data_IF_967679119390
#
_entry.id   IF_967679119390
#
_cell.length_a   1.000
_cell.length_b   1.000
_cell.length_c   1.000
_cell.angle_alpha   90.00
_cell.angle_beta   90.00
_cell.angle_gamma   90.00
#
_symmetry.space_group_name_H-M   'P 1'
#
loop_
_entity.id
_entity.type
_entity.pdbx_description
1 polymer ?
#
# COMPACT_ATOMS: atom_id res chain seq x y z
N UNK A 1 17.51 42.41 -50.94
CA UNK A 1 16.59 42.26 -49.90
C UNK A 1 15.19 42.00 -50.85
N UNK A 2 15.03 40.53 -51.16
CA UNK A 2 14.96 39.53 -49.90
C UNK A 2 13.63 39.59 -49.37
N UNK A 3 12.63 38.97 -49.30
CA UNK A 3 11.17 39.22 -48.97
C UNK A 3 10.62 37.94 -49.69
N UNK A 4 10.98 36.41 -48.81
CA UNK A 4 10.42 34.79 -49.13
C UNK A 4 9.24 34.77 -48.04
N UNK A 5 8.28 34.55 -48.75
CA UNK A 5 7.04 33.53 -47.81
C UNK A 5 7.38 32.01 -47.65
N UNK A 6 7.35 31.86 -46.24
CA UNK A 6 7.63 30.64 -46.27
C UNK A 6 6.41 29.45 -46.27
N UNK A 7 6.52 28.49 -47.04
CA UNK A 7 5.07 27.55 -46.88
C UNK A 7 5.07 26.49 -45.74
N UNK A 8 3.58 25.81 -46.15
CA UNK A 8 2.92 25.27 -44.83
C UNK A 8 3.52 23.82 -44.48
N UNK A 9 3.48 22.82 -43.57
CA UNK A 9 3.76 21.66 -43.02
C UNK A 9 2.68 20.55 -43.31
N UNK A 10 3.52 19.61 -43.78
CA UNK A 10 3.04 18.29 -44.15
C UNK A 10 2.18 17.13 -43.29
N UNK A 11 1.73 16.87 -44.07
CA UNK A 11 0.66 15.53 -43.54
C UNK A 11 1.30 14.11 -43.34
N UNK A 12 0.61 14.13 -42.08
CA UNK A 12 0.97 12.74 -40.89
C UNK A 12 1.00 11.15 -42.06
N UNK A 13 1.44 10.25 -42.36
CA UNK A 13 1.24 9.25 -42.87
C UNK A 13 1.17 7.77 -41.95
N UNK A 14 0.02 7.32 -41.84
CA UNK A 14 0.05 5.86 -40.73
C UNK A 14 1.03 4.87 -41.45
N UNK A 15 1.70 4.70 -40.54
CA UNK A 15 1.82 2.58 -40.58
C UNK A 15 2.18 1.66 -39.47
N UNK A 16 1.51 0.67 -39.26
CA UNK A 16 1.17 -0.43 -39.94
C UNK A 16 1.72 -1.77 -39.29
N UNK A 17 0.46 -2.39 -38.94
CA UNK A 17 0.50 -3.88 -38.47
C UNK A 17 1.72 -4.98 -39.06
N UNK A 18 2.30 -6.00 -37.72
CA UNK A 18 3.39 -6.77 -38.33
C UNK A 18 3.22 -7.72 -37.99
N UNK A 19 2.30 -8.71 -38.11
CA UNK A 19 2.23 -10.42 -37.76
C UNK A 19 3.48 -11.00 -38.25
N UNK A 20 4.24 -12.24 -37.70
CA UNK A 20 5.46 -13.57 -37.88
C UNK A 20 4.96 -14.26 -36.83
N UNK A 21 4.15 -15.46 -38.39
CA UNK A 21 4.04 -16.95 -38.19
C UNK A 21 5.51 -17.74 -38.75
N UNK A 22 5.18 -18.76 -38.15
CA UNK A 22 5.42 -19.53 -38.89
C UNK A 22 7.45 -20.79 -38.03
N UNK A 23 7.31 -21.83 -37.91
CA UNK A 23 8.46 -22.91 -37.80
C UNK A 23 8.26 -24.19 -37.07
N UNK A 24 7.79 -24.90 -37.38
CA UNK A 24 8.05 -26.82 -37.14
C UNK A 24 8.74 -27.12 -37.89
N UNK A 25 9.40 -27.74 -37.26
CA UNK A 25 10.09 -28.93 -37.84
C UNK A 25 11.00 -30.21 -36.32
N UNK A 26 10.54 -31.46 -37.19
CA UNK A 26 10.44 -33.03 -35.72
C UNK A 26 12.17 -33.44 -36.01
N UNK A 27 12.69 -34.32 -35.43
CA UNK A 27 13.80 -35.03 -35.53
C UNK A 27 14.19 -35.72 -34.24
N UNK A 28 13.61 -36.91 -34.08
CA UNK A 28 13.81 -38.44 -33.58
C UNK A 28 14.64 -38.13 -31.89
N UNK A 29 14.81 -39.03 -31.27
CA UNK A 29 15.37 -39.73 -29.98
C UNK A 29 16.53 -40.47 -30.55
N UNK A 30 17.28 -41.10 -29.87
CA UNK A 30 16.69 -42.48 -28.74
C UNK A 30 17.57 -42.53 -27.78
N UNK A 31 16.90 -43.45 -27.07
CA UNK A 31 17.27 -44.56 -25.77
C UNK A 31 18.10 -44.43 -24.66
N UNK A 32 17.61 -44.87 -23.44
CA UNK A 32 18.09 -45.98 -22.45
C UNK A 32 19.22 -44.89 -21.22
N UNK A 33 19.35 -45.15 -19.96
CA UNK A 33 18.83 -46.55 -19.45
C UNK A 33 19.12 -45.90 -18.12
N UNK A 34 17.93 -46.65 -17.10
CA UNK A 34 18.09 -46.92 -15.74
C UNK A 34 19.05 -47.79 -15.61
N UNK A 35 19.69 -47.31 -13.93
CA UNK A 35 19.73 -48.34 -12.38
C UNK A 35 20.01 -47.48 -11.32
N UNK A 36 18.68 -48.01 -10.62
CA UNK A 36 18.88 -48.75 -9.46
C UNK A 36 19.91 -48.47 -9.13
N UNK A 37 20.18 -48.06 -7.10
CA UNK A 37 20.44 -48.95 -6.22
C UNK A 37 21.79 -48.23 -5.28
N UNK A 38 21.62 -48.12 -4.28
CA UNK A 38 22.87 -48.31 -2.93
C UNK A 38 23.42 -47.36 -2.41
N UNK A 39 23.20 -47.51 -1.09
CA UNK A 39 23.34 -46.92 0.27
C UNK A 39 24.90 -47.59 0.50
N UNK A 40 25.95 -46.78 0.90
CA UNK A 40 26.58 -47.51 2.02
C UNK A 40 26.77 -46.48 3.27
N UNK A 41 26.42 -46.69 4.01
CA UNK A 41 27.18 -46.31 5.69
C UNK A 41 28.07 -45.87 5.64
N UNK A 42 28.78 -45.32 6.66
CA UNK A 42 29.76 -45.39 7.68
C UNK A 42 30.08 -44.10 7.67
N UNK A 43 29.83 -43.47 8.94
CA UNK A 43 31.11 -42.47 9.93
C UNK A 43 31.05 -42.54 11.28
N UNK A 44 32.18 -42.54 11.32
CA UNK A 44 32.94 -42.89 12.35
C UNK A 44 33.01 -41.93 13.88
N UNK A 45 32.44 -42.80 15.44
CA UNK A 45 32.43 -41.90 16.32
C UNK A 45 33.88 -41.43 16.85
N UNK A 46 34.11 -39.54 17.09
CA UNK A 46 35.08 -39.38 18.10
C UNK A 46 35.02 -38.33 18.70
N UNK A 47 34.40 -38.47 20.10
CA UNK A 47 34.83 -37.51 21.01
C UNK A 47 35.17 -36.11 21.42
N UNK A 48 34.35 -35.14 21.94
CA UNK A 48 34.88 -33.75 22.08
C UNK A 48 33.22 -33.17 23.11
N UNK A 49 33.72 -33.59 24.50
CA UNK A 49 33.51 -32.79 25.48
C UNK A 49 33.38 -31.01 25.35
N UNK A 50 32.90 -30.23 25.76
CA UNK A 50 32.67 -29.46 26.40
C UNK A 50 31.62 -29.13 27.52
N UNK A 51 32.12 -29.51 28.40
CA UNK A 51 32.41 -29.11 30.21
C UNK A 51 31.47 -27.03 29.92
N UNK A 52 30.25 -26.64 29.78
CA UNK A 52 29.59 -25.70 30.27
C UNK A 52 28.28 -25.59 30.26
N UNK A 53 27.64 -25.64 31.61
CA UNK A 53 26.56 -24.87 31.91
C UNK A 53 26.10 -23.87 31.88
N UNK A 54 25.16 -23.35 31.11
CA UNK A 54 24.62 -21.78 31.10
C UNK A 54 23.23 -22.09 31.85
N UNK A 55 23.21 -21.58 33.40
CA UNK A 55 22.10 -21.63 34.06
C UNK A 55 22.00 -19.66 34.14
N UNK A 56 21.57 -19.46 33.20
CA UNK A 56 21.09 -17.75 33.06
C UNK A 56 19.38 -17.52 32.46
N UNK A 57 18.69 -17.98 33.71
CA UNK A 57 17.46 -17.30 32.74
C UNK A 57 17.23 -16.00 32.17
N UNK A 58 16.84 -16.02 31.39
CA UNK A 58 16.12 -14.28 31.67
C UNK A 58 14.78 -14.04 32.10
N UNK A 59 14.93 -13.41 33.39
CA UNK A 59 13.48 -12.88 33.77
C UNK A 59 13.84 -11.24 33.24
N UNK A 60 13.59 -11.13 32.02
CA UNK A 60 12.81 -9.83 32.00
C UNK A 60 11.24 -9.90 31.68
N UNK A 61 10.36 -9.87 32.56
CA UNK A 61 9.35 -9.38 32.28
C UNK A 61 9.31 -8.23 31.34
N UNK A 62 8.56 -8.05 29.91
CA UNK A 62 8.26 -6.64 29.46
C UNK A 62 7.14 -6.61 30.45
N UNK A 63 7.05 -5.92 31.38
CA UNK A 63 5.76 -5.30 32.31
C UNK A 63 5.61 -3.50 31.20
N UNK A 64 5.50 -3.55 29.75
CA UNK A 64 4.45 -2.89 29.18
C UNK A 64 3.72 -3.58 29.08
N UNK A 65 2.93 -2.84 29.81
CA UNK A 65 1.09 -3.27 29.49
C UNK A 65 0.65 -2.06 28.58
N UNK A 66 0.19 -3.15 27.44
CA UNK A 66 -0.13 -1.76 26.54
C UNK A 66 -1.87 -1.30 27.19
N UNK A 67 -1.77 -0.09 27.89
CA UNK A 67 -2.32 0.33 28.76
C UNK A 67 -4.22 0.79 28.01
N UNK A 68 -4.05 -0.01 26.85
CA UNK A 68 -5.62 0.26 26.56
C UNK A 68 -6.79 -1.31 26.91
N UNK A 69 -7.60 -0.81 27.79
CA UNK A 69 -8.89 -2.01 27.48
C UNK A 69 -8.96 -2.06 26.22
N UNK A 70 -9.31 -3.06 25.35
CA UNK A 70 -9.52 -3.40 24.07
C UNK A 70 -10.96 -3.02 23.86
N UNK A 71 -11.28 -1.92 23.48
CA UNK A 71 -12.01 -0.85 23.48
C UNK A 71 -13.49 -1.75 23.03
N UNK A 72 -14.40 -1.40 23.22
CA UNK A 72 -15.57 -2.40 23.59
C UNK A 72 -16.22 -2.37 21.67
N UNK A 73 -16.44 -3.21 20.95
CA UNK A 73 -16.85 -3.59 20.00
C UNK A 73 -17.99 -2.48 19.42
N UNK A 74 -17.69 -2.07 18.19
CA UNK A 74 -18.94 -0.81 17.81
C UNK A 74 -20.23 -1.78 18.08
N UNK A 75 -21.21 -0.79 18.71
CA UNK A 75 -22.67 -0.74 19.09
C UNK A 75 -23.14 -1.83 17.23
N UNK A 76 -23.71 -2.60 17.24
CA UNK A 76 -24.06 -2.93 15.73
C UNK A 76 -24.46 -4.51 15.72
N UNK A 77 -25.06 -5.29 14.72
CA UNK A 77 -25.25 -6.08 14.36
C UNK A 77 -23.56 -6.56 13.40
N UNK A 78 -23.88 -8.09 12.94
CA UNK A 78 -22.62 -8.38 11.71
C UNK A 78 -23.42 -8.28 10.82
N UNK A 79 -22.21 -8.22 9.56
CA UNK A 79 -22.31 -7.37 8.16
C UNK A 79 -21.72 -8.38 7.65
N UNK A 80 -21.80 -9.24 6.17
CA UNK A 80 -21.76 -9.54 5.43
C UNK A 80 -21.32 -8.57 4.02
N UNK A 81 -22.01 -7.69 3.48
CA UNK A 81 -22.15 -6.72 3.18
C UNK A 81 -21.11 -5.48 3.36
N UNK A 82 -20.17 -5.29 3.07
CA UNK A 82 -18.96 -4.06 3.13
C UNK A 82 -19.95 -2.92 3.52
N UNK A 83 -19.48 -2.13 4.57
CA UNK A 83 -19.73 -1.20 4.92
C UNK A 83 -18.35 -0.52 5.85
N UNK A 84 -18.20 1.08 5.58
CA UNK A 84 -17.16 1.89 6.11
C UNK A 84 -16.37 1.60 7.65
N UNK A 85 -15.43 1.25 7.37
CA UNK A 85 -14.91 0.54 8.74
C UNK A 85 -14.52 2.04 9.76
N UNK A 86 -14.91 3.32 9.18
CA UNK A 86 -15.14 4.51 9.98
C UNK A 86 -16.37 4.99 10.58
N UNK A 87 -17.24 3.94 10.44
CA UNK A 87 -18.45 4.29 10.30
C UNK A 87 -19.68 3.58 11.62
N UNK A 88 -19.19 2.23 12.23
CA UNK A 88 -19.48 1.18 13.09
C UNK A 88 -19.70 1.56 14.23
N UNK A 89 -19.76 2.87 15.00
CA UNK A 89 -20.11 3.79 16.13
C UNK A 89 -21.22 4.72 15.71
N UNK A 90 -21.70 4.83 14.49
CA UNK A 90 -22.52 5.78 14.44
C UNK A 90 -24.07 5.09 14.54
N UNK A 91 -25.30 5.64 14.97
CA UNK A 91 -26.26 5.19 15.33
C UNK A 91 -27.06 4.09 14.28
N UNK A 92 -27.50 3.05 14.54
CA UNK A 92 -28.03 2.65 13.29
C UNK A 92 -26.90 1.80 12.06
N UNK A 93 -26.13 1.84 12.36
CA UNK A 93 -24.86 0.83 11.41
C UNK A 93 -24.75 -0.45 11.99
N UNK A 94 -24.35 -1.62 10.81
CA UNK A 94 -23.60 -2.50 11.62
C UNK A 94 -22.30 -1.55 12.43
N UNK A 95 -22.17 -3.01 13.29
CA UNK A 95 -21.05 -3.38 14.59
C UNK A 95 -19.57 -3.68 14.10
N UNK A 96 -19.84 -4.81 13.29
CA UNK A 96 -19.13 -5.78 12.62
C UNK A 96 -18.89 -5.85 11.21
N UNK A 97 -18.07 -6.76 10.39
CA UNK A 97 -18.00 -7.25 9.38
C UNK A 97 -17.54 -8.59 9.42
N UNK A 98 -18.67 -9.62 9.18
CA UNK A 98 -17.78 -10.77 9.51
C UNK A 98 -16.63 -10.99 10.79
N UNK A 99 -17.44 -10.91 11.72
CA UNK A 99 -17.00 -10.30 13.45
C UNK A 99 -15.51 -9.43 13.00
N UNK A 100 -15.01 -8.79 12.34
CA UNK A 100 -14.07 -7.61 12.34
C UNK A 100 -14.86 -6.24 12.80
N UNK A 101 -14.01 -5.63 13.36
CA UNK A 101 -14.42 -4.15 13.86
C UNK A 101 -15.00 -3.67 12.67
N UNK A 102 -15.86 -2.40 12.96
CA UNK A 102 -16.33 -1.39 12.06
C UNK A 102 -15.59 -0.16 12.83
N UNK A 103 -14.19 -0.08 13.13
CA UNK A 103 -13.73 0.73 14.22
C UNK A 103 -12.44 1.12 13.53
N UNK A 104 -11.59 1.98 12.79
CA UNK A 104 -10.25 2.38 12.46
C UNK A 104 -9.46 2.52 13.86
N UNK A 105 -8.42 2.10 14.34
CA UNK A 105 -8.08 1.44 15.02
C UNK A 105 -7.21 3.01 15.45
N UNK A 106 -6.81 3.64 16.72
CA UNK A 106 -6.31 4.80 16.47
C UNK A 106 -4.89 4.75 17.23
N UNK A 107 -3.60 5.22 16.37
CA UNK A 107 -2.09 4.77 17.37
C UNK A 107 -1.96 6.20 17.59
N UNK A 108 -2.59 7.04 17.91
CA UNK A 108 -2.50 7.90 18.19
C UNK A 108 -1.84 8.94 16.88
N UNK A 109 -1.00 9.88 17.56
CA UNK A 109 -0.10 10.89 16.73
C UNK A 109 1.34 10.89 16.64
N UNK A 110 2.32 10.51 16.14
CA UNK A 110 3.20 10.60 16.08
C UNK A 110 4.33 12.11 16.14
N UNK A 111 5.76 11.86 16.70
CA UNK A 111 6.33 13.03 16.52
C UNK A 111 7.35 12.91 15.41
N UNK A 112 7.23 14.25 14.67
CA UNK A 112 8.21 14.21 13.82
C UNK A 112 8.44 15.42 13.71
N UNK A 113 10.45 14.66 13.75
CA UNK A 113 11.12 16.59 14.16
C UNK A 113 11.57 16.80 12.03
N UNK A 114 11.48 18.25 12.04
CA UNK A 114 12.35 18.55 10.95
C UNK A 114 13.72 18.68 11.10
N UNK A 115 14.35 18.27 9.77
CA UNK A 115 16.02 18.29 9.68
C UNK A 115 16.45 19.63 8.96
N UNK A 116 17.26 20.63 9.30
CA UNK A 116 17.19 21.67 8.89
C UNK A 116 15.94 22.63 8.49
N UNK A 117 14.65 22.54 9.56
CA UNK A 117 13.63 23.21 9.37
C UNK A 117 12.56 22.32 7.78
N UNK A 118 12.78 21.01 7.30
CA UNK A 118 12.57 20.30 6.28
C UNK A 118 11.89 19.25 7.39
N UNK A 119 10.78 18.71 7.08
CA UNK A 119 10.10 17.78 6.59
C UNK A 119 9.46 16.84 5.18
N UNK A 120 10.34 15.80 4.77
CA UNK A 120 10.16 15.39 3.77
C UNK A 120 8.89 14.49 3.51
N UNK A 121 7.98 14.40 3.19
CA UNK A 121 6.57 13.23 2.99
C UNK A 121 6.83 12.81 1.71
N UNK A 122 7.32 11.53 1.56
CA UNK A 122 7.26 10.39 0.41
C UNK A 122 6.08 9.97 -0.10
N UNK A 123 5.29 10.08 -0.93
CA UNK A 123 4.16 8.99 -1.04
C UNK A 123 4.85 8.09 -2.01
N UNK A 124 4.30 6.38 -1.76
CA UNK A 124 4.91 5.60 -2.37
C UNK A 124 3.50 4.88 -2.93
N UNK A 125 3.45 3.32 -3.42
CA UNK A 125 2.70 2.19 -3.86
C UNK A 125 2.68 2.66 -5.49
N UNK A 126 1.52 2.10 -6.16
CA UNK A 126 1.41 1.95 -7.37
C UNK A 126 0.38 2.93 -8.15
N UNK A 127 0.35 2.70 -9.22
CA UNK A 127 -0.49 3.64 -10.27
C UNK A 127 -1.55 4.74 -9.61
N UNK A 128 -2.66 4.20 -8.74
CA UNK A 128 -3.09 4.82 -8.28
C UNK A 128 -2.55 5.83 -7.05
N UNK A 129 -1.40 5.38 -6.39
CA UNK A 129 -0.75 6.72 -5.53
C UNK A 129 -0.15 7.81 -6.19
N UNK A 130 0.61 7.39 -7.19
CA UNK A 130 0.73 8.37 -8.33
C UNK A 130 -0.02 9.25 -8.40
N UNK A 131 -1.24 8.98 -9.22
CA UNK A 131 -2.43 9.56 -9.70
C UNK A 131 -2.92 10.54 -8.30
N UNK A 132 -3.01 9.92 -6.84
CA UNK A 132 -3.41 10.28 -5.90
C UNK A 132 -2.23 11.77 -5.14
N UNK A 133 -1.23 11.14 -5.25
CA UNK A 133 -0.10 11.90 -4.45
C UNK A 133 0.02 13.27 -5.28
N UNK A 134 -0.02 13.29 -6.84
CA UNK A 134 0.66 14.21 -7.58
C UNK A 134 -0.69 15.02 -7.92
N UNK A 135 -1.80 14.97 -7.72
CA UNK A 135 -3.41 15.56 -7.42
C UNK A 135 -3.32 16.06 -6.06
N UNK A 136 -3.05 15.60 -4.90
CA UNK A 136 -2.91 15.96 -3.35
C UNK A 136 -1.61 17.59 -3.55
N UNK A 137 -0.27 17.33 -4.12
CA UNK A 137 0.68 18.11 -4.22
C UNK A 137 -0.10 19.60 -5.20
N UNK A 138 -0.84 18.79 -6.12
CA UNK A 138 -1.03 20.11 -7.26
C UNK A 138 -1.74 21.25 -6.80
N UNK A 139 -2.20 20.67 -5.44
CA UNK A 139 -3.27 21.75 -4.71
C UNK A 139 -2.66 22.37 -3.53
N UNK A 140 -1.91 21.61 -3.18
CA UNK A 140 -1.10 22.42 -1.84
C UNK A 140 -0.80 23.97 -2.10
N UNK A 141 -0.84 24.80 -1.01
CA UNK A 141 -0.39 26.60 -1.01
C UNK A 141 -1.60 27.00 -1.68
N UNK A 142 -2.90 26.25 -2.28
CA UNK A 142 -3.72 26.52 -3.32
C UNK A 142 -5.28 26.68 -2.86
N UNK A 143 -5.34 25.32 -3.26
CA UNK A 143 -6.76 24.54 -2.39
C UNK A 143 -6.94 23.89 -1.35
N UNK A 144 -5.67 23.58 -0.94
CA UNK A 144 -5.23 23.10 -0.09
C UNK A 144 -4.21 23.80 1.37
N UNK A 145 -4.83 24.48 2.27
CA UNK A 145 -4.35 25.70 3.15
C UNK A 145 -3.85 25.54 4.82
N UNK A 146 -2.88 25.85 5.05
CA UNK A 146 -2.37 25.94 6.66
C UNK A 146 -1.62 24.43 6.86
N UNK A 147 -0.73 24.36 5.65
CA UNK A 147 0.32 23.38 5.93
C UNK A 147 1.98 24.26 5.83
N UNK A 148 2.34 23.81 6.99
CA UNK A 148 3.45 24.28 7.81
C UNK A 148 4.90 24.73 6.09
N UNK A 149 5.15 25.36 6.46
CA UNK A 149 6.30 25.70 4.97
C UNK A 149 7.35 24.68 5.19
N UNK A 150 7.80 24.09 6.76
CA UNK A 150 8.62 22.81 6.74
C UNK A 150 8.45 21.95 6.15
N UNK A 151 7.11 21.26 4.45
CA UNK A 151 7.01 20.18 4.92
C UNK A 151 6.66 20.10 3.31
N UNK A 152 7.83 19.31 2.80
CA UNK A 152 7.63 18.94 1.20
C UNK A 152 7.56 17.62 0.96
N UNK A 153 6.54 17.81 -0.78
CA UNK A 153 6.14 16.14 -0.54
C UNK A 153 6.43 15.69 -2.15
N UNK A 154 6.67 14.88 -2.13
CA UNK A 154 7.63 13.71 -3.41
C UNK A 154 6.81 12.91 -3.24
N UNK A 155 6.83 12.68 -4.55
CA UNK A 155 6.19 11.37 -5.44
C UNK A 155 6.92 10.47 -5.87
N UNK A 156 6.89 9.34 -5.37
CA UNK A 156 7.71 8.08 -5.12
C UNK A 156 7.35 7.08 -5.85
N UNK A 157 5.85 7.19 -6.35
CA UNK A 157 4.59 5.83 -6.63
C UNK A 157 5.39 5.31 -8.24
N UNK A 158 5.09 4.14 -8.19
CA UNK A 158 5.40 3.90 -9.78
C UNK A 158 4.48 3.10 -9.85
N UNK A 159 4.36 3.27 -11.45
CA UNK A 159 2.81 2.36 -11.80
C UNK A 159 3.32 0.85 -11.77
N UNK A 160 2.21 0.02 -11.93
CA UNK A 160 2.20 -1.34 -11.72
C UNK A 160 3.23 -2.10 -10.92
N UNK A 161 3.68 -1.17 -9.64
CA UNK A 161 4.30 -1.87 -8.72
C UNK A 161 3.95 -1.63 -7.35
N UNK A 162 3.17 -2.72 -6.41
CA UNK A 162 1.97 -2.49 -5.76
C UNK A 162 3.22 -3.04 -4.43
N UNK A 163 2.20 -3.14 -3.14
CA UNK A 163 2.97 -3.80 -1.62
C UNK A 163 3.95 -4.42 -2.16
N UNK A 164 3.90 -5.54 -2.78
CA UNK A 164 4.67 -6.93 -2.62
C UNK A 164 6.16 -6.48 -3.55
N UNK A 165 6.02 -5.88 -4.84
CA UNK A 165 7.14 -5.38 -5.53
C UNK A 165 7.71 -4.26 -4.44
N UNK A 166 7.44 -3.20 -3.67
CA UNK A 166 7.86 -2.27 -2.56
C UNK A 166 9.09 -2.80 -1.47
N UNK A 167 8.47 -4.35 -1.17
CA UNK A 167 9.04 -5.50 -0.32
C UNK A 167 10.11 -6.05 -1.10
N UNK A 168 9.96 -6.07 -1.87
CA UNK A 168 11.21 -7.49 -2.83
C UNK A 168 12.78 -6.77 -3.10
N UNK A 169 13.66 -6.70 -2.55
CA UNK A 169 14.42 -6.41 -2.85
C UNK A 169 15.20 -6.44 -4.60
N UNK A 170 14.24 -7.11 -5.20
CA UNK A 170 14.75 -7.87 -6.48
C UNK A 170 14.28 -6.15 -7.49
N UNK A 171 13.57 -5.59 -6.52
CA UNK A 171 12.93 -4.13 -7.48
C UNK A 171 13.81 -2.65 -7.10
N UNK A 172 14.67 -3.29 -5.65
CA UNK A 172 15.32 -1.61 -5.24
C UNK A 172 15.59 -0.75 -6.14
N UNK A 173 16.42 -1.33 -7.30
CA UNK A 173 16.53 -0.34 -8.07
C UNK A 173 15.34 0.83 -9.24
N UNK A 174 14.53 0.38 -9.16
CA UNK A 174 12.86 0.72 -10.14
C UNK A 174 12.75 1.26 -8.75
N UNK A 175 12.42 1.22 -7.61
CA UNK A 175 11.33 1.95 -6.81
C UNK A 175 12.48 2.56 -5.77
N UNK A 176 13.06 1.94 -4.92
CA UNK A 176 13.95 2.60 -4.03
C UNK A 176 15.10 3.73 -4.30
N UNK A 177 15.67 2.97 -5.36
CA UNK A 177 16.55 3.84 -5.66
C UNK A 177 16.17 4.89 -6.65
N UNK A 178 15.15 4.48 -7.60
CA UNK A 178 14.63 5.44 -8.26
C UNK A 178 14.16 6.97 -7.00
N UNK A 179 13.31 6.69 -6.11
CA UNK A 179 12.69 7.47 -4.87
C UNK A 179 14.25 8.22 -4.53
N UNK A 180 15.13 7.69 -4.24
CA UNK A 180 16.16 8.45 -3.86
C UNK A 180 16.51 9.63 -4.31
N UNK A 181 16.59 9.37 -6.02
CA UNK A 181 16.42 10.12 -6.77
C UNK A 181 15.94 11.51 -7.02
N UNK A 182 14.05 11.07 -7.18
CA UNK A 182 13.36 12.27 -7.19
C UNK A 182 13.67 12.72 -5.89
N UNK A 183 13.92 12.30 -4.61
CA UNK A 183 13.82 13.42 -3.51
C UNK A 183 14.78 14.17 -3.46
N UNK A 184 16.27 13.31 -4.12
CA UNK A 184 17.27 14.40 -4.43
C UNK A 184 17.40 15.59 -5.46
N UNK A 185 16.16 15.26 -6.30
CA UNK A 185 15.49 16.66 -7.66
C UNK A 185 14.59 17.13 -6.77
N UNK A 186 14.03 16.81 -6.33
CA UNK A 186 13.41 17.79 -5.19
C UNK A 186 14.31 18.66 -4.34
N UNK A 187 15.71 18.39 -4.14
CA UNK A 187 16.25 18.96 -3.17
C UNK A 187 16.68 18.94 -1.52
N UNK A 188 16.01 17.86 -1.62
CA UNK A 188 15.95 17.11 -0.34
C UNK A 188 17.30 15.79 0.09
N UNK A 189 17.52 15.87 1.15
CA UNK A 189 18.20 14.69 1.54
C UNK A 189 17.94 13.76 2.03
N UNK A 190 17.92 12.68 1.95
CA UNK A 190 17.69 11.56 2.81
C UNK A 190 17.10 11.50 4.09
N UNK A 191 17.84 12.32 4.71
CA UNK A 191 17.75 12.78 6.31
C UNK A 191 16.77 12.86 6.62
N UNK A 192 16.57 14.36 5.43
CA UNK A 192 15.12 15.15 5.16
C UNK A 192 13.94 14.11 5.25
N UNK A 193 14.29 13.09 4.37
CA UNK A 193 12.29 12.27 4.79
C UNK A 193 12.15 11.76 5.88
N UNK A 194 11.28 11.86 6.69
CA UNK A 194 11.01 11.57 7.90
C UNK A 194 9.31 11.30 8.21
N UNK A 195 8.79 11.12 6.66
CA UNK A 195 7.51 11.04 6.95
C UNK A 195 7.36 9.68 5.52
N UNK A 196 6.49 8.90 5.33
CA UNK A 196 6.27 7.88 4.45
C UNK A 196 4.68 8.17 4.22
N UNK A 197 3.93 8.20 3.09
CA UNK A 197 2.49 8.26 2.83
C UNK A 197 2.08 7.04 1.89
N UNK A 198 1.79 5.67 2.33
CA UNK A 198 2.18 4.27 2.23
C UNK A 198 0.48 4.64 1.42
N UNK A 199 0.24 4.05 0.13
CA UNK A 199 -1.23 3.90 -0.60
C UNK A 199 -0.96 2.13 -1.17
N UNK A 200 -1.31 1.64 0.22
CA UNK A 200 -1.29 0.13 -0.01
C UNK A 200 -2.42 -0.54 -0.55
N UNK A 201 -1.82 -1.71 -1.44
CA UNK A 201 -2.78 -2.17 -1.87
C UNK A 201 -2.03 -3.97 -2.66
N UNK A 202 -2.59 -4.93 -3.01
CA UNK A 202 -1.59 -6.17 -3.65
C UNK A 202 -2.12 -6.18 -4.64
N UNK A 203 -1.36 -6.23 -5.66
CA UNK A 203 -1.11 -5.48 -7.52
C UNK A 203 -2.49 -6.24 -7.63
N UNK A 204 -2.57 -7.56 -7.40
CA UNK A 204 -4.03 -8.75 -7.75
C UNK A 204 -4.53 -9.47 -6.76
N UNK A 205 -5.55 -9.37 -6.36
CA UNK A 205 -6.43 -10.10 -5.42
C UNK A 205 -7.08 -11.61 -6.17
N UNK A 206 -6.26 -12.08 -7.16
CA UNK A 206 -6.51 -13.22 -7.85
C UNK A 206 -5.48 -14.54 -7.55
N UNK A 207 -5.98 -15.49 -8.04
CA UNK A 207 -5.31 -16.86 -8.33
C UNK A 207 -4.37 -16.45 -9.71
N UNK A 208 -3.53 -17.24 -9.78
CA UNK A 208 -2.15 -17.32 -10.74
C UNK A 208 -2.66 -17.29 -11.86
N UNK A 209 -4.04 -17.43 -12.46
CA UNK A 209 -4.55 -16.95 -13.56
C UNK A 209 -5.27 -15.67 -13.92
N UNK A 210 -5.00 -15.16 -13.00
CA UNK A 210 -5.48 -13.95 -12.57
C UNK A 210 -7.07 -13.46 -13.43
N UNK A 211 -7.42 -14.52 -13.26
CA UNK A 211 -9.14 -13.94 -13.76
C UNK A 211 -9.70 -14.90 -12.54
N UNK A 212 -9.20 -15.75 -11.94
CA UNK A 212 -9.95 -16.16 -10.78
C UNK A 212 -9.87 -15.71 -9.13
N UNK A 213 -11.20 -14.71 -8.38
CA UNK A 213 -10.52 -14.29 -7.61
C UNK A 213 -10.26 -14.73 -6.19
N UNK A 214 -9.53 -14.71 -5.76
CA UNK A 214 -9.09 -14.84 -4.19
C UNK A 214 -10.19 -15.68 -3.55
N UNK A 215 -10.39 -16.41 -2.90
CA UNK A 215 -11.30 -16.58 -1.61
C UNK A 215 -11.57 -15.47 -0.43
N UNK A 216 -12.86 -14.54 -0.23
CA UNK A 216 -13.11 -13.77 0.48
C UNK A 216 -12.67 -14.37 2.09
N UNK A 217 -12.49 -13.22 2.96
CA UNK A 217 -12.40 -13.33 4.42
C UNK A 217 -13.65 -14.02 4.78
N UNK A 218 -13.23 -15.00 5.91
CA UNK A 218 -12.72 -15.42 6.73
C UNK A 218 -11.56 -16.98 5.84
N UNK A 219 -11.74 -17.22 4.79
CA UNK A 219 -10.70 -18.24 4.33
C UNK A 219 -9.65 -17.86 4.53
N UNK A 220 -8.41 -18.94 4.62
CA UNK A 220 -7.25 -18.64 5.64
C UNK A 220 -6.16 -18.68 4.29
N UNK A 221 -7.16 -18.99 3.09
CA UNK A 221 -6.58 -18.37 1.86
C UNK A 221 -7.28 -16.98 0.85
N UNK A 222 -7.48 -16.33 1.64
CA UNK A 222 -7.66 -15.18 1.38
C UNK A 222 -6.92 -13.66 1.15
N UNK A 223 -7.03 -13.35 0.61
CA UNK A 223 -6.34 -11.69 0.56
C UNK A 223 -6.21 -11.13 1.39
N UNK A 224 -6.66 -10.73 2.20
CA UNK A 224 -6.72 -10.24 3.55
C UNK A 224 -5.43 -10.69 4.81
N UNK A 225 -5.51 -12.09 4.56
CA UNK A 225 -3.85 -12.40 5.13
C UNK A 225 -2.47 -12.57 4.18
N UNK A 226 -3.15 -12.55 2.94
CA UNK A 226 -1.52 -12.23 2.23
C UNK A 226 -1.00 -10.75 2.52
N UNK A 227 -1.99 -9.44 2.22
CA UNK A 227 -1.52 -8.41 2.62
C UNK A 227 -1.43 -7.91 3.59
N UNK A 228 -1.47 -8.50 4.68
CA UNK A 228 -0.90 -8.57 6.51
C UNK A 228 0.21 -9.15 6.15
N UNK A 229 0.91 -10.28 5.40
CA UNK A 229 2.27 -10.53 5.19
C UNK A 229 2.99 -9.39 4.65
N UNK A 230 2.71 -8.64 3.57
CA UNK A 230 3.06 -8.28 2.63
C UNK A 230 3.26 -6.27 3.58
N UNK A 231 2.37 -6.52 4.13
CA UNK A 231 2.61 -5.35 5.16
C UNK A 231 3.64 -5.30 6.08
N UNK A 232 4.18 -6.75 6.81
CA UNK A 232 5.16 -7.01 7.21
C UNK A 232 6.61 -7.02 6.70
N UNK A 233 6.43 -7.28 5.90
CA UNK A 233 7.43 -7.28 4.87
C UNK A 233 7.82 -6.22 4.15
N UNK A 234 7.20 -5.18 3.63
CA UNK A 234 7.38 -3.80 3.76
C UNK A 234 7.88 -2.88 4.97
N UNK A 235 7.20 -3.37 6.26
CA UNK A 235 7.86 -2.53 7.30
C UNK A 235 8.73 -2.79 7.33
N UNK A 236 9.36 -3.92 7.32
CA UNK A 236 10.72 -4.14 7.70
C UNK A 236 11.85 -3.53 6.50
N UNK A 237 11.51 -2.76 5.45
CA UNK A 237 12.15 -2.27 4.43
C UNK A 237 12.65 -0.89 4.39
N UNK A 238 11.53 -0.21 5.35
CA UNK A 238 11.12 1.24 5.30
C UNK A 238 12.72 1.90 6.26
N UNK A 239 12.53 1.39 7.40
CA UNK A 239 14.42 1.92 7.97
C UNK A 239 15.44 1.40 7.17
N UNK A 240 15.92 0.56 6.47
CA UNK A 240 16.59 0.27 5.66
C UNK A 240 16.91 1.52 4.54
N UNK A 241 15.62 1.47 3.52
CA UNK A 241 15.83 2.29 2.78
C UNK A 241 15.75 3.76 2.85
N UNK A 242 15.15 4.31 4.29
CA UNK A 242 14.58 5.71 4.92
C UNK A 242 15.24 5.74 6.19
N UNK A 243 16.07 5.54 6.51
CA UNK A 243 16.57 5.02 7.98
C UNK A 243 16.09 6.29 8.83
N UNK A 244 15.73 7.22 8.43
CA UNK A 244 15.15 9.18 9.26
C UNK A 244 13.81 9.32 9.28
N UNK A 245 12.94 7.82 8.37
CA UNK A 245 12.05 8.44 8.65
C UNK A 245 11.18 7.70 10.40
N UNK A 246 9.96 8.70 10.85
CA UNK A 246 9.53 8.56 12.16
C UNK A 246 8.20 7.96 11.95
N UNK A 247 7.76 8.48 10.99
CA UNK A 247 6.50 7.59 10.07
C UNK A 247 5.67 7.12 9.46
N UNK A 248 4.70 6.19 9.33
CA UNK A 248 4.26 6.10 8.43
C UNK A 248 3.04 6.23 8.34
N UNK A 249 2.11 6.85 7.39
CA UNK A 249 0.89 6.81 7.61
C UNK A 249 0.25 6.10 5.94
N UNK A 250 -0.07 5.13 6.22
CA UNK A 250 -0.61 3.84 5.55
C UNK A 250 -2.22 3.95 5.25
N UNK A 251 -2.88 3.98 3.87
CA UNK A 251 -4.51 3.88 3.64
C UNK A 251 -4.22 2.79 2.50
N UNK A 252 -5.29 2.14 2.57
CA UNK A 252 -5.76 0.77 2.04
C UNK A 252 -6.57 1.47 0.31
N UNK A 253 -6.74 0.42 -0.28
CA UNK A 253 -7.77 0.50 -1.33
C UNK A 253 -8.90 1.63 -1.36
N UNK A 254 -9.00 2.04 -2.50
CA UNK A 254 -10.79 2.98 -2.95
C UNK A 254 -11.43 1.91 -3.17
N UNK A 255 -12.26 2.50 -3.21
CA UNK A 255 -13.81 1.04 -3.39
C UNK A 255 -13.31 0.76 -4.84
N UNK A 256 -13.37 -0.73 -4.91
CA UNK A 256 -13.32 -1.41 -6.17
C UNK A 256 -14.61 -2.03 -6.97
N UNK A 257 -15.93 -1.28 -6.52
CA UNK A 257 -17.33 -2.00 -7.13
C UNK A 257 -17.44 -1.52 -8.31
N UNK A 258 -16.55 -0.20 -8.99
CA UNK A 258 -16.59 -0.39 -10.32
C UNK A 258 -15.64 -1.05 -11.22
N UNK A 259 -14.62 -1.41 -10.86
CA UNK A 259 -13.92 -2.80 -11.46
C UNK A 259 -14.47 -3.77 -12.11
N UNK A 260 -14.07 -3.83 -13.16
CA UNK A 260 -14.65 -4.30 -14.59
C UNK A 260 -14.16 -6.31 -14.25
N UNK A 261 -13.35 -6.27 -12.99
CA UNK A 261 -12.65 -7.14 -13.19
C UNK A 261 -12.54 -7.61 -11.41
N UNK A 262 -12.72 -8.91 -11.30
CA UNK A 262 -13.01 -9.39 -9.93
C UNK A 262 -11.58 -9.22 -8.66
N UNK A 263 -10.46 -9.73 -9.84
CA UNK A 263 -9.10 -9.14 -8.75
C UNK A 263 -8.66 -7.87 -8.66
N UNK A 264 -9.76 -7.11 -8.58
CA UNK A 264 -9.66 -5.78 -8.15
C UNK A 264 -10.79 -5.17 -7.45
N UNK A 265 -12.09 -5.69 -7.27
CA UNK A 265 -13.18 -5.88 -7.09
C UNK A 265 -13.45 -5.83 -5.78
N UNK A 266 -15.10 -5.51 -5.53
CA UNK A 266 -15.28 -5.86 -4.18
C UNK A 266 -15.66 -7.21 -4.25
N UNK A 267 -15.73 -8.14 -2.91
CA UNK A 267 -15.05 -7.55 -1.51
C UNK A 267 -13.70 -7.29 -1.38
N UNK A 268 -13.04 -7.72 -1.81
CA UNK A 268 -11.43 -8.09 -1.51
C UNK A 268 -10.71 -6.44 -1.49
N UNK A 269 -11.45 -5.58 -2.43
CA UNK A 269 -10.62 -4.59 -2.36
C UNK A 269 -10.79 -3.82 -0.88
N UNK A 270 -12.32 -4.07 -0.49
CA UNK A 270 -12.94 -3.43 0.77
C UNK A 270 -11.84 -4.44 2.38
N UNK A 271 -11.32 -5.73 2.08
CA UNK A 271 -11.32 -6.87 2.83
C UNK A 271 -9.54 -6.43 3.18
N UNK A 272 -8.84 -5.40 2.47
CA UNK A 272 -7.66 -5.08 2.60
C UNK A 272 -7.48 -4.32 3.22
N UNK A 273 -8.35 -3.24 3.69
CA UNK A 273 -9.07 -2.23 4.73
C UNK A 273 -9.01 -2.48 5.98
N UNK A 274 -9.50 -3.59 6.20
CA UNK A 274 -9.86 -4.81 7.29
C UNK A 274 -8.17 -5.31 7.32
N UNK A 275 -7.46 -5.78 6.95
CA UNK A 275 -6.37 -6.25 7.20
C UNK A 275 -5.36 -5.42 7.49
N UNK A 276 -5.36 -4.24 6.83
CA UNK A 276 -4.51 -3.05 7.65
C UNK A 276 -4.87 -2.54 8.65
N UNK A 277 -6.37 -2.55 9.14
CA UNK A 277 -6.53 -2.55 10.43
C UNK A 277 -6.30 -2.96 11.44
N UNK A 278 -6.27 -4.07 11.24
CA UNK A 278 -6.08 -5.51 12.15
C UNK A 278 -4.24 -5.70 12.16
N UNK A 279 -3.28 -5.06 11.41
CA UNK A 279 -1.91 -5.28 11.42
C UNK A 279 -1.60 -3.92 11.80
N UNK A 280 -2.50 -3.01 11.88
CA UNK A 280 -2.00 -1.92 12.59
C UNK A 280 -2.33 -2.07 14.13
N UNK A 281 -3.31 -2.55 14.77
CA UNK A 281 -3.40 -2.70 16.50
C UNK A 281 -2.38 -3.73 16.54
N UNK A 282 -1.99 -4.43 15.62
CA UNK A 282 -0.74 -5.05 16.54
C UNK A 282 0.67 -4.63 15.96
N UNK A 283 0.77 -3.66 15.22
CA UNK A 283 1.99 -2.81 14.82
C UNK A 283 1.98 -1.38 14.86
N UNK A 284 1.51 -0.80 16.27
CA UNK A 284 1.98 0.73 16.13
C UNK A 284 2.78 1.59 15.93
N UNK A 285 3.83 0.69 16.11
CA UNK A 285 5.45 0.75 15.89
C UNK A 285 6.27 -0.23 15.69
N UNK A 286 7.09 -0.37 14.36
CA UNK A 286 8.06 -1.10 13.96
C UNK A 286 9.19 -0.71 13.44
N UNK A 287 10.13 -1.12 14.66
CA UNK A 287 11.58 -0.75 14.49
C UNK A 287 11.94 0.69 15.09
N UNK A 288 11.00 1.37 15.84
CA UNK A 288 11.35 3.13 16.24
C UNK A 288 10.49 3.77 15.14
N UNK A 289 9.87 3.01 14.18
CA UNK A 289 8.78 3.87 13.12
C UNK A 289 7.54 3.43 13.39
N UNK A 290 7.00 4.83 13.93
CA UNK A 290 5.07 4.59 13.82
C UNK A 290 4.46 4.00 12.42
N UNK A 291 3.67 3.65 12.90
CA UNK A 291 2.37 3.29 11.83
C UNK A 291 0.99 3.43 12.28
N UNK A 292 0.29 4.00 11.48
CA UNK A 292 -0.84 4.43 11.65
C UNK A 292 -2.06 4.62 10.09
N UNK A 293 -3.36 4.51 10.10
CA UNK A 293 -3.87 5.02 9.52
C UNK A 293 -3.46 6.78 8.74
N UNK A 294 -3.15 6.72 7.48
CA UNK A 294 -3.48 7.66 6.49
C UNK A 294 -5.09 8.16 6.06
N UNK A 295 -5.49 8.86 5.12
CA UNK A 295 -7.13 8.95 5.45
C UNK A 295 -7.68 7.13 5.13
N UNK A 296 -8.87 7.42 5.55
CA UNK A 296 -9.48 5.84 4.94
C UNK A 296 -10.23 6.45 4.52
N UNK A 297 -9.66 5.72 2.68
CA UNK A 297 -10.52 6.41 1.55
C UNK A 297 -11.46 5.73 0.90
N UNK A 298 -11.37 4.07 1.31
CA UNK A 298 -13.09 3.81 0.90
C UNK A 298 -14.39 4.12 1.25
N UNK A 299 -15.08 4.14 0.31
CA UNK A 299 -16.75 4.56 0.50
C UNK A 299 -17.33 3.51 -0.42
N UNK A 300 -18.57 3.42 -0.09
CA UNK A 300 -19.16 3.08 -0.86
C UNK A 300 -19.48 3.70 -2.26
N UNK A 301 -20.48 3.27 -3.19
CA UNK A 301 -21.20 3.96 -4.06
C UNK A 301 -21.88 4.33 -3.70
N UNK A 302 -22.21 5.76 -4.02
CA UNK A 302 -23.15 7.02 -3.65
C UNK A 302 -24.68 6.42 -3.86
N UNK A 303 -25.04 5.45 -4.94
CA UNK A 303 -26.51 4.68 -5.25
C UNK A 303 -26.54 3.72 -3.70
N UNK A 304 -25.81 3.75 -2.95
CA UNK A 304 -25.77 3.01 -1.45
C UNK A 304 -26.56 3.80 -0.42
N UNK A 305 -26.61 5.16 -0.51
CA UNK A 305 -26.57 6.06 0.11
C UNK A 305 -26.44 6.48 1.43
N UNK A 306 -25.21 5.28 1.11
CA UNK A 306 -24.07 5.28 2.53
C UNK A 306 -22.80 6.23 1.94
N UNK A 307 -22.20 6.38 3.41
CA UNK A 307 -20.74 7.79 3.19
C UNK A 307 -19.99 7.26 4.37
N UNK A 308 -18.66 7.20 3.59
CA UNK A 308 -17.64 6.81 4.87
C UNK A 308 -17.60 8.12 5.99
N UNK A 309 -16.63 7.96 6.75
CA UNK A 309 -16.56 9.13 8.10
C UNK A 309 -16.16 10.54 7.51
N UNK A 310 -15.36 10.49 6.44
CA UNK A 310 -15.27 11.87 5.55
C UNK A 310 -16.14 12.43 4.79
N UNK A 311 -17.56 12.05 4.96
CA UNK A 311 -18.32 12.15 3.88
C UNK A 311 -18.34 12.37 2.30
N UNK A 312 -17.30 10.64 2.38
CA UNK A 312 -17.34 10.69 0.94
C UNK A 312 -18.04 9.26 0.52
N UNK A 313 -18.42 9.25 -0.48
CA UNK A 313 -18.89 8.19 -1.58
C UNK A 313 -19.00 8.69 -2.88
N UNK A 314 -18.13 7.64 -4.03
CA UNK A 314 -17.81 7.74 -4.93
C UNK A 314 -19.55 7.53 -6.13
N UNK A 315 -18.93 7.96 -7.54
CA UNK A 315 -19.78 7.45 -8.60
C UNK A 315 -19.14 6.94 -9.20
N UNK A 316 -19.62 6.60 -10.72
CA UNK A 316 -18.71 6.25 -11.34
C UNK A 316 -18.14 6.51 -12.32
N UNK A 317 -18.26 7.82 -12.48
CA UNK A 317 -17.34 9.19 -13.01
C UNK A 317 -16.05 9.37 -12.09
N UNK A 318 -16.11 9.20 -11.11
CA UNK A 318 -14.98 9.10 -10.14
C UNK A 318 -13.75 8.43 -10.48
N UNK A 319 -14.03 7.25 -11.17
CA UNK A 319 -13.34 6.28 -11.93
C UNK A 319 -13.18 6.28 -13.87
N UNK A 320 -11.76 6.24 -13.80
CA UNK A 320 -11.78 6.44 -15.34
C UNK A 320 -12.37 5.66 -16.25
N UNK A 321 -12.12 5.17 -17.17
CA UNK A 321 -13.20 4.37 -18.14
C UNK A 321 -12.49 2.89 -17.78
N UNK A 322 -11.66 2.48 -16.85
CA UNK A 322 -11.47 1.04 -16.45
C UNK A 322 -12.05 0.74 -15.25
N UNK A 323 -12.92 1.59 -14.60
CA UNK A 323 -13.10 1.37 -12.89
C UNK A 323 -12.01 1.22 -12.27
N UNK A 324 -11.13 1.80 -12.20
CA UNK A 324 -9.76 0.92 -11.06
C UNK A 324 -9.28 2.52 -11.10
N UNK A 325 -8.33 3.30 -12.08
CA UNK A 325 -7.50 4.44 -11.97
C UNK A 325 -8.71 5.80 -11.52
N UNK A 326 -8.63 6.40 -10.51
CA UNK A 326 -9.48 7.78 -10.50
C UNK A 326 -9.52 8.76 -11.26
N UNK A 327 -10.31 9.12 -11.54
CA UNK A 327 -10.83 10.37 -12.27
C UNK A 327 -10.51 11.51 -11.19
N UNK A 328 -10.71 13.32 -12.03
CA UNK A 328 -10.79 14.29 -11.02
C UNK A 328 -11.78 14.47 -10.03
N UNK A 329 -12.71 13.54 -9.76
CA UNK A 329 -13.65 13.69 -9.16
C UNK A 329 -12.83 12.94 -7.71
N UNK A 330 -12.87 11.32 -8.23
CA UNK A 330 -11.83 10.86 -6.61
C UNK A 330 -11.09 11.81 -6.29
N UNK A 331 -10.00 12.05 -7.60
CA UNK A 331 -8.76 12.72 -6.99
C UNK A 331 -8.98 13.78 -6.04
N UNK A 332 -9.63 14.75 -6.51
CA UNK A 332 -10.26 16.02 -5.55
C UNK A 332 -10.66 15.44 -4.33
N UNK A 333 -11.78 14.34 -3.82
CA UNK A 333 -11.92 13.45 -2.64
C UNK A 333 -10.61 12.95 -2.10
N UNK A 334 -9.86 12.18 -2.70
CA UNK A 334 -8.84 11.39 -1.71
C UNK A 334 -8.08 12.99 -1.52
N UNK A 335 -7.42 13.95 -2.82
CA UNK A 335 -6.25 15.12 -1.71
C UNK A 335 -7.03 15.66 -0.90
N UNK A 336 -8.32 15.97 -0.52
CA UNK A 336 -9.05 16.27 0.60
C UNK A 336 -8.86 15.69 1.81
N UNK A 337 -8.95 14.25 1.48
CA UNK A 337 -9.23 13.38 2.48
C UNK A 337 -7.50 13.21 3.48
N UNK A 338 -6.64 12.95 2.33
CA UNK A 338 -5.30 13.22 2.64
C UNK A 338 -4.58 14.67 3.69
N UNK A 339 -5.39 15.71 3.31
CA UNK A 339 -4.87 16.96 3.76
C UNK A 339 -5.51 17.15 5.07
N UNK A 340 -7.11 16.89 5.15
CA UNK A 340 -7.40 16.82 6.28
C UNK A 340 -7.23 16.03 7.73
N UNK A 341 -6.59 14.87 7.08
CA UNK A 341 -5.79 13.54 7.92
C UNK A 341 -4.39 14.34 8.80
N UNK A 342 -3.76 14.76 7.58
CA UNK A 342 -2.63 15.14 8.05
C UNK A 342 -2.88 16.67 8.53
N UNK A 343 -3.56 17.41 8.73
CA UNK A 343 -3.46 18.89 9.31
C UNK A 343 -4.46 18.51 11.02
N UNK A 344 -4.54 17.29 11.33
CA UNK A 344 -4.76 17.15 12.38
C UNK A 344 -3.48 16.74 13.26
N UNK A 345 -2.04 16.90 12.55
CA UNK A 345 -0.88 17.05 13.19
C UNK A 345 0.12 18.06 13.06
N UNK A 346 0.59 17.85 14.55
CA UNK A 346 1.42 19.53 14.94
C UNK A 346 2.47 19.57 13.57
N UNK A 347 3.14 18.74 13.32
CA UNK A 347 4.25 18.84 12.35
C UNK A 347 3.55 19.14 11.12
N UNK A 348 2.47 18.66 10.37
CA UNK A 348 1.80 19.48 9.22
C UNK A 348 1.25 20.86 9.15
N UNK A 349 0.36 20.74 10.05
CA UNK A 349 -0.02 22.30 10.36
C UNK A 349 0.80 23.32 10.34
N UNK A 350 0.18 24.62 9.96
CA UNK A 350 1.23 25.79 9.57
C UNK A 350 0.48 27.23 9.87
#
# INVERSE_FOLDING_TARGET
>A
DAGDDPPAPMGSAEDGDGESTDGSATGDGPTGEDPTGEDPTGEDSADGDPTGDPTGDPTGDPTGDPTGDPAEPPPGGDTEEPFPIDMGDAPGTPGTYKGLPLRLVDNGSPTVDPVDGVIGVVCIGMSNATQECSAYISKLGNELQGVSAQVHVVDCAVGGHAIEKWADPAFDGTLWDNCLGRVAQAGLSPDQVRVLYHKAADQFTAEADMMTPLPPYPDPQSDYFNFIDNLDALAARVPEKFPSVQAVYTTSRSYGGFAGQAARGEPLSYEEGHALNTWLADHPEVDGVWYGWGPYIWAPDCETGVRNGSDVCYVREDYQGDGVHPAQGALDKIAAMIHDRLLAEDWYAG
#
